data_IF_939830733700
#
_entry.id   IF_939830733700
#
_cell.length_a   1.000
_cell.length_b   1.000
_cell.length_c   1.000
_cell.angle_alpha   90.00
_cell.angle_beta   90.00
_cell.angle_gamma   90.00
#
_symmetry.space_group_name_H-M   'P 1'
#
loop_
_entity.id
_entity.type
_entity.pdbx_description
1 polymer ?
#
# COMPACT_ATOMS: atom_id res chain seq x y z
N UNK A 1 15.24 15.39 -15.20
CA UNK A 1 14.75 13.69 -14.75
C UNK A 1 14.07 13.65 -14.14
N UNK A 2 12.66 13.68 -13.26
CA UNK A 2 12.39 12.78 -12.14
C UNK A 2 12.01 11.45 -12.56
N UNK A 3 12.33 10.75 -11.23
CA UNK A 3 12.24 9.76 -11.60
C UNK A 3 10.71 8.81 -11.65
N UNK A 4 10.51 8.61 -12.31
CA UNK A 4 9.50 7.97 -12.57
C UNK A 4 8.82 6.54 -11.52
N UNK A 5 7.58 5.90 -11.21
CA UNK A 5 7.66 5.12 -9.95
C UNK A 5 7.99 3.58 -10.83
N UNK A 6 8.57 3.20 -9.58
CA UNK A 6 9.00 1.65 -9.84
C UNK A 6 7.86 0.85 -10.55
N UNK A 7 7.20 1.10 -10.73
CA UNK A 7 5.99 0.64 -11.38
C UNK A 7 5.65 -1.90 -10.69
N UNK A 8 5.99 -1.38 -9.85
CA UNK A 8 5.72 -2.61 -9.08
C UNK A 8 4.58 -3.85 -9.22
N UNK A 9 3.93 -2.76 -8.95
CA UNK A 9 2.33 -2.97 -9.50
C UNK A 9 1.98 -3.89 -10.61
N UNK A 10 1.93 -2.83 -11.10
CA UNK A 10 1.92 -2.98 -12.66
C UNK A 10 2.82 -3.85 -13.11
N UNK A 11 3.89 -4.05 -13.52
CA UNK A 11 4.94 -5.22 -13.24
C UNK A 11 4.63 -6.50 -12.48
N UNK A 12 3.93 -6.80 -11.45
CA UNK A 12 3.62 -7.70 -10.93
C UNK A 12 2.34 -8.31 -11.39
N UNK A 13 1.59 -7.71 -12.52
CA UNK A 13 0.70 -8.66 -13.11
C UNK A 13 1.23 -9.59 -14.18
N UNK A 14 2.58 -9.10 -14.93
CA UNK A 14 2.93 -9.81 -15.96
C UNK A 14 3.95 -10.73 -14.91
N UNK A 15 4.65 -10.66 -13.96
CA UNK A 15 5.37 -11.62 -13.30
C UNK A 15 4.63 -12.93 -12.86
N UNK A 16 3.23 -12.39 -12.37
CA UNK A 16 2.37 -13.48 -11.68
C UNK A 16 1.86 -14.26 -12.90
N UNK A 17 1.46 -13.83 -13.76
CA UNK A 17 0.69 -14.45 -15.08
C UNK A 17 1.71 -15.71 -15.75
N UNK A 18 3.01 -14.95 -15.73
CA UNK A 18 4.11 -15.88 -16.32
C UNK A 18 4.51 -17.07 -15.26
N UNK A 19 4.00 -17.01 -14.02
CA UNK A 19 4.18 -18.25 -13.08
C UNK A 19 3.20 -19.13 -12.82
N UNK A 20 1.46 -18.61 -13.27
CA UNK A 20 0.85 -19.26 -13.40
C UNK A 20 1.03 -19.90 -14.60
N UNK A 21 1.43 -19.71 -16.01
CA UNK A 21 1.50 -20.26 -16.86
C UNK A 21 2.84 -21.28 -16.83
N UNK A 22 3.58 -21.62 -16.13
CA UNK A 22 4.35 -22.91 -15.24
C UNK A 22 5.04 -23.33 -16.62
N UNK A 23 5.54 -21.83 -16.73
CA UNK A 23 7.23 -22.21 -17.81
C UNK A 23 6.76 -21.81 -19.17
N UNK A 24 5.83 -21.77 -19.45
CA UNK A 24 5.04 -21.57 -21.13
C UNK A 24 5.33 -20.17 -20.96
N UNK A 25 5.85 -19.85 -22.20
CA UNK A 25 6.39 -18.07 -23.27
C UNK A 25 4.68 -17.67 -23.29
N UNK A 26 5.00 -16.69 -22.74
CA UNK A 26 3.79 -15.64 -22.89
C UNK A 26 3.97 -15.06 -24.82
N UNK A 27 2.49 -15.58 -25.21
CA UNK A 27 2.53 -14.81 -26.52
C UNK A 27 2.45 -13.34 -26.56
N UNK A 28 2.61 -12.59 -27.66
CA UNK A 28 2.37 -10.95 -27.36
C UNK A 28 1.31 -10.22 -27.31
N UNK A 29 -0.16 -11.50 -27.34
CA UNK A 29 -1.36 -10.82 -26.96
C UNK A 29 -1.50 -11.02 -25.63
N UNK A 30 -0.94 -12.06 -24.84
CA UNK A 30 -1.02 -12.06 -23.67
C UNK A 30 0.01 -10.77 -22.66
N UNK A 31 1.11 -10.91 -23.56
CA UNK A 31 2.20 -9.80 -22.79
C UNK A 31 1.38 -8.36 -22.75
N UNK A 32 0.56 -8.10 -24.02
CA UNK A 32 0.11 -7.14 -23.90
C UNK A 32 -0.84 -6.87 -22.90
N UNK A 33 -2.20 -7.79 -22.75
CA UNK A 33 -3.03 -7.97 -21.59
C UNK A 33 -3.00 -7.67 -20.51
N UNK A 34 -1.93 -8.55 -20.06
CA UNK A 34 -1.45 -8.29 -18.59
C UNK A 34 -0.89 -7.13 -18.37
N UNK A 35 0.08 -6.60 -19.41
CA UNK A 35 0.49 -5.25 -19.21
C UNK A 35 -0.47 -4.33 -19.23
N UNK A 36 -1.54 -4.41 -19.67
CA UNK A 36 -2.47 -2.98 -20.07
C UNK A 36 -3.53 -3.44 -18.41
N UNK A 37 -3.71 -4.56 -18.00
CA UNK A 37 -3.58 -4.13 -16.67
C UNK A 37 -2.99 -4.03 -15.88
N UNK A 38 -2.16 -4.17 -15.57
CA UNK A 38 -0.59 -3.47 -14.65
C UNK A 38 -0.82 -2.03 -14.70
N UNK A 39 -0.88 -1.31 -16.16
CA UNK A 39 -1.21 -0.16 -16.05
C UNK A 39 -2.08 1.04 -15.88
N UNK A 40 -3.47 -0.32 -15.92
CA UNK A 40 -4.98 0.08 -15.12
C UNK A 40 -4.26 0.13 -13.70
N UNK A 41 -3.41 -0.79 -12.65
CA UNK A 41 -3.41 -0.33 -11.33
C UNK A 41 -2.69 0.61 -11.26
N UNK A 42 -1.45 0.74 -11.99
CA UNK A 42 -0.50 2.22 -12.03
C UNK A 42 -1.61 3.74 -11.85
N UNK A 43 -2.45 3.43 -12.52
CA UNK A 43 -3.62 4.68 -13.00
C UNK A 43 -4.67 5.04 -12.02
N UNK A 44 -4.72 3.54 -11.60
CA UNK A 44 -5.67 3.84 -9.75
C UNK A 44 -4.89 3.95 -8.54
N UNK A 45 -3.34 3.85 -8.65
CA UNK A 45 -2.55 4.35 -8.32
C UNK A 45 -2.06 5.88 -8.16
N UNK A 46 -2.31 6.42 -9.68
CA UNK A 46 -1.66 7.68 -10.07
C UNK A 46 -3.11 8.49 -9.08
N UNK A 47 -4.31 8.03 -9.63
CA UNK A 47 -5.23 8.52 -9.25
C UNK A 47 -5.53 8.92 -7.55
N UNK A 48 -5.36 8.05 -6.98
CA UNK A 48 -5.16 8.10 -5.36
C UNK A 48 -4.24 8.81 -4.44
N UNK A 49 -3.17 8.71 -5.58
CA UNK A 49 -1.78 9.50 -4.81
C UNK A 49 -1.86 10.90 -5.03
N UNK A 50 -2.57 11.49 -6.36
CA UNK A 50 -2.98 12.88 -6.65
C UNK A 50 -3.85 13.53 -5.83
N UNK A 51 -4.56 12.76 -5.43
CA UNK A 51 -5.64 13.09 -4.08
C UNK A 51 -4.97 13.35 -2.62
N UNK A 52 -4.24 11.79 -2.60
CA UNK A 52 -3.81 11.68 -1.27
C UNK A 52 -3.15 13.16 -0.80
N UNK A 53 -1.58 13.60 -2.17
CA UNK A 53 -1.20 14.69 -2.00
C UNK A 53 -1.82 16.11 -1.81
N UNK A 54 -2.97 16.15 -2.08
CA UNK A 54 -4.07 17.03 -1.84
C UNK A 54 -4.53 16.76 -0.34
N UNK A 55 -5.02 16.26 0.22
CA UNK A 55 -5.90 16.20 1.41
C UNK A 55 -4.70 16.15 2.15
N UNK A 56 -3.32 15.30 2.39
CA UNK A 56 -2.08 15.36 3.26
C UNK A 56 -1.27 16.58 2.92
N UNK A 57 -1.53 17.95 1.69
CA UNK A 57 -0.88 18.79 1.73
C UNK A 57 0.74 18.83 1.43
N UNK A 58 1.23 17.89 0.81
CA UNK A 58 2.22 17.25 0.79
C UNK A 58 2.76 17.91 -0.48
N UNK A 59 4.22 18.26 0.03
CA UNK A 59 5.22 18.92 -1.06
C UNK A 59 5.63 18.37 -2.33
N UNK A 60 6.31 17.38 -2.03
CA UNK A 60 6.83 16.48 -3.33
C UNK A 60 6.25 14.95 -3.15
N UNK A 61 6.94 14.52 -4.44
CA UNK A 61 6.47 12.45 -4.77
C UNK A 61 7.05 12.48 -5.75
N UNK A 62 7.86 11.34 -5.52
CA UNK A 62 8.75 10.79 -6.57
C UNK A 62 10.25 11.33 -7.07
N UNK A 63 10.79 12.29 -6.01
CA UNK A 63 11.77 13.64 -6.18
C UNK A 63 11.03 14.53 -6.76
N UNK A 64 9.92 14.71 -6.93
CA UNK A 64 9.36 16.05 -7.67
C UNK A 64 8.28 16.96 -6.82
N UNK A 65 7.89 18.35 -7.08
CA UNK A 65 6.68 18.85 -6.33
C UNK A 65 5.42 17.64 -6.83
N UNK A 66 4.62 17.64 -5.51
CA UNK A 66 3.30 17.25 -6.02
C UNK A 66 2.49 17.66 -7.07
N UNK A 67 1.32 16.77 -7.95
CA UNK A 67 0.96 17.42 -8.93
C UNK A 67 0.09 18.68 -8.78
N UNK A 68 -0.42 19.10 -7.58
CA UNK A 68 -1.42 20.03 -7.65
C UNK A 68 0.03 21.42 -7.02
N UNK A 69 0.90 21.36 -6.69
CA UNK A 69 2.24 21.99 -6.44
C UNK A 69 3.03 22.55 -7.48
N UNK A 70 2.13 22.30 -8.92
CA UNK A 70 2.81 22.60 -10.25
C UNK A 70 2.21 24.22 -10.53
N UNK A 71 2.86 25.09 -10.47
CA UNK A 71 1.99 26.70 -10.64
C UNK A 71 1.18 26.80 -11.53
N UNK A 72 1.08 26.10 -12.90
CA UNK A 72 -0.04 26.06 -13.61
C UNK A 72 -1.34 25.29 -13.77
N UNK A 73 -1.28 24.28 -12.23
CA UNK A 73 -2.08 22.98 -12.15
C UNK A 73 -2.88 23.45 -11.06
N UNK A 74 -2.43 23.47 -9.74
CA UNK A 74 -3.29 23.97 -8.46
C UNK A 74 -3.76 22.69 -8.49
N UNK A 75 -5.88 23.35 -8.43
CA UNK A 75 -6.86 22.18 -7.93
C UNK A 75 -7.34 21.83 -8.91
N UNK A 76 -6.62 22.10 -10.07
CA UNK A 76 -7.25 21.35 -11.27
C UNK A 76 -6.89 20.05 -11.10
N UNK A 77 -5.72 19.95 -10.48
CA UNK A 77 -5.57 18.32 -9.91
C UNK A 77 -6.48 17.32 -9.77
N UNK A 78 -7.63 17.96 -8.90
CA UNK A 78 -8.86 17.27 -8.22
C UNK A 78 -9.84 16.57 -9.71
N UNK A 79 -9.20 17.27 -10.51
CA UNK A 79 -10.54 16.59 -11.76
C UNK A 79 -8.97 15.62 -12.44
N UNK A 80 -8.04 16.34 -12.57
CA UNK A 80 -7.27 15.44 -13.26
C UNK A 80 -6.97 14.10 -12.64
N UNK A 81 -7.39 13.94 -11.23
CA UNK A 81 -7.08 12.90 -10.51
C UNK A 81 -8.23 12.21 -11.07
N UNK A 82 -9.72 12.43 -11.23
CA UNK A 82 -11.05 12.26 -11.41
C UNK A 82 -10.65 11.51 -13.21
N UNK A 83 -10.37 12.21 -14.07
CA UNK A 83 -9.78 11.56 -15.39
C UNK A 83 -8.48 10.33 -15.38
N UNK A 84 -7.63 10.38 -14.16
CA UNK A 84 -6.76 8.71 -14.50
C UNK A 84 -7.70 8.10 -13.99
N UNK A 85 -8.51 8.03 -12.77
CA UNK A 85 -9.50 7.04 -12.47
C UNK A 85 -10.11 6.42 -14.01
N UNK A 86 -11.38 7.34 -14.43
CA UNK A 86 -11.82 7.21 -15.69
C UNK A 86 -11.09 6.69 -17.00
N UNK A 87 -9.76 6.77 -16.67
CA UNK A 87 -8.90 5.95 -17.99
C UNK A 87 -9.04 4.66 -17.87
N UNK A 88 -9.26 3.90 -16.41
CA UNK A 88 -9.10 2.22 -16.33
C UNK A 88 -10.62 1.81 -16.87
N UNK A 89 -11.71 2.27 -17.25
CA UNK A 89 -12.55 1.56 -17.65
C UNK A 89 -12.75 2.17 -19.05
N UNK A 90 -12.01 2.78 -19.24
CA UNK A 90 -11.61 3.05 -21.31
C UNK A 90 -10.68 2.30 -21.71
N UNK A 91 -9.47 1.92 -21.20
CA UNK A 91 -8.79 0.95 -20.94
C UNK A 91 -9.47 -1.00 -21.24
N UNK A 92 -9.98 -0.94 -19.90
CA UNK A 92 -10.92 -2.41 -20.22
C UNK A 92 -12.04 -2.80 -20.45
N UNK A 93 -12.54 -1.35 -21.47
CA UNK A 93 -13.76 -1.35 -22.38
C UNK A 93 -12.82 -1.43 -23.34
N UNK A 94 -11.93 -1.24 -24.30
CA UNK A 94 -11.23 -1.36 -25.63
C UNK A 94 -10.19 -2.68 -25.45
N UNK A 95 -10.05 -2.97 -24.50
CA UNK A 95 -9.13 -4.22 -24.71
C UNK A 95 -9.55 -5.25 -24.23
N UNK A 96 -10.72 -5.70 -23.16
CA UNK A 96 -10.85 -6.51 -22.70
C UNK A 96 -12.63 -7.27 -22.67
N UNK A 97 -13.10 -6.28 -23.50
CA UNK A 97 -14.48 -6.24 -23.24
C UNK A 97 -14.94 -7.67 -24.21
N UNK A 98 -14.89 -7.88 -25.52
CA UNK A 98 -14.75 -9.73 -25.45
C UNK A 98 -13.89 -10.80 -25.22
N UNK A 99 -13.62 -10.45 -23.86
CA UNK A 99 -13.29 -11.44 -23.29
C UNK A 99 -14.09 -12.41 -22.34
N UNK A 100 -14.18 -13.14 -21.81
CA UNK A 100 -15.59 -13.76 -20.81
C UNK A 100 -15.31 -13.25 -19.63
N UNK A 101 -14.29 -12.66 -19.13
CA UNK A 101 -13.74 -12.08 -17.41
C UNK A 101 -14.04 -11.04 -17.39
N UNK A 102 -14.75 -10.06 -18.56
CA UNK A 102 -14.78 -8.81 -18.60
C UNK A 102 -15.33 -8.31 -17.35
N UNK A 103 -16.66 -8.71 -17.07
CA UNK A 103 -17.67 -8.23 -15.92
C UNK A 103 -16.68 -8.31 -14.89
N UNK A 104 -16.10 -9.55 -14.25
CA UNK A 104 -15.25 -9.94 -13.45
C UNK A 104 -13.91 -8.17 -13.27
N UNK A 105 -13.69 -8.16 -14.37
CA UNK A 105 -12.44 -7.12 -14.14
C UNK A 105 -13.09 -5.58 -13.98
N UNK A 106 -14.27 -5.52 -14.27
CA UNK A 106 -14.70 -4.23 -13.97
C UNK A 106 -14.97 -4.10 -12.63
N UNK A 107 -15.83 -5.46 -12.03
CA UNK A 107 -16.42 -5.46 -11.06
C UNK A 107 -14.96 -5.37 -9.91
N UNK A 108 -13.95 -6.28 -10.12
CA UNK A 108 -12.79 -6.34 -9.24
C UNK A 108 -11.98 -5.01 -8.99
N UNK A 109 -11.97 -4.09 -10.16
CA UNK A 109 -11.01 -2.90 -9.93
C UNK A 109 -12.31 -2.04 -9.24
N UNK A 110 -13.79 -1.96 -9.63
CA UNK A 110 -15.01 -0.80 -8.65
C UNK A 110 -14.65 -1.28 -6.91
N UNK A 111 -14.13 -2.74 -7.01
CA UNK A 111 -14.52 -3.24 -5.46
C UNK A 111 -13.13 -2.88 -4.62
N UNK A 112 -12.03 -3.12 -5.45
CA UNK A 112 -10.73 -2.79 -4.69
C UNK A 112 -10.63 -1.11 -4.83
N UNK A 113 -11.51 -0.31 -5.86
CA UNK A 113 -11.55 0.93 -5.88
C UNK A 113 -12.29 1.62 -4.74
N UNK A 114 -13.22 1.26 -4.38
CA UNK A 114 -14.30 1.13 -2.96
C UNK A 114 -13.11 1.09 -2.26
N UNK A 115 -12.83 -0.02 -1.73
CA UNK A 115 -11.96 -0.62 -0.64
C UNK A 115 -10.80 0.27 -0.06
N UNK A 116 -10.26 1.01 -1.30
CA UNK A 116 -9.18 1.87 -1.29
C UNK A 116 -9.39 3.23 -0.77
N UNK A 117 -10.99 4.14 -1.34
CA UNK A 117 -11.01 5.03 -0.58
C UNK A 117 -11.92 4.52 0.60
N UNK A 118 -12.57 4.26 0.87
CA UNK A 118 -12.74 2.92 2.72
C UNK A 118 -11.88 3.67 3.49
N UNK A 119 -10.84 2.94 2.84
CA UNK A 119 -9.57 2.85 3.76
C UNK A 119 -9.37 4.05 3.92
N UNK A 120 -8.98 5.08 3.07
CA UNK A 120 -8.77 6.39 3.23
C UNK A 120 -9.09 7.08 3.81
N UNK A 121 -10.91 7.19 3.57
CA UNK A 121 -11.57 7.70 4.71
C UNK A 121 -11.75 7.28 5.83
N UNK A 122 -11.15 6.28 6.10
CA UNK A 122 -10.99 5.47 8.00
C UNK A 122 -9.86 6.12 8.83
N UNK A 123 -8.59 6.69 7.57
CA UNK A 123 -7.71 6.69 7.93
C UNK A 123 -7.89 8.91 7.94
N UNK A 124 -8.68 9.23 7.34
CA UNK A 124 -9.02 10.95 7.32
C UNK A 124 -9.98 10.94 8.70
N UNK A 125 -10.84 10.05 8.59
CA UNK A 125 -11.73 10.79 9.88
C UNK A 125 -11.17 10.45 11.33
N UNK A 126 -9.96 9.36 11.83
CA UNK A 126 -8.90 9.04 12.53
C UNK A 126 -8.08 9.90 13.01
N UNK A 127 -7.53 10.85 12.00
CA UNK A 127 -6.02 11.70 11.58
C UNK A 127 -6.65 13.22 11.88
N UNK A 128 -7.90 13.59 11.07
CA UNK A 128 -8.17 14.87 11.33
C UNK A 128 -9.64 15.68 11.82
N UNK A 129 -10.52 14.50 11.71
CA UNK A 129 -12.11 14.81 12.48
C UNK A 129 -12.08 14.52 14.19
N UNK A 130 -12.14 16.10 14.67
CA UNK A 130 -12.48 16.47 15.71
C UNK A 130 -11.61 16.87 16.77
N UNK A 131 -11.13 16.18 18.17
CA UNK A 131 -9.51 16.53 18.66
C UNK A 131 -8.64 15.50 18.33
N UNK A 132 -7.58 15.67 18.45
CA UNK A 132 -6.47 15.17 18.21
C UNK A 132 -6.36 14.06 19.54
N UNK A 133 -7.03 13.41 19.52
CA UNK A 133 -7.11 12.08 20.75
C UNK A 133 -6.36 10.90 20.26
N UNK A 134 -4.56 10.80 20.50
CA UNK A 134 -3.80 9.25 20.96
C UNK A 134 -4.88 8.37 21.07
N UNK A 135 -5.97 8.73 22.16
CA UNK A 135 -6.83 7.31 22.90
C UNK A 135 -7.52 6.60 21.61
N UNK A 136 -7.96 7.31 20.52
CA UNK A 136 -8.51 6.40 19.15
C UNK A 136 -7.51 5.53 18.78
N UNK A 137 -6.45 5.67 19.12
CA UNK A 137 -5.23 4.96 17.97
C UNK A 137 -5.39 3.45 18.71
N UNK A 138 -5.39 2.23 17.60
CA UNK A 138 -5.14 0.94 18.16
C UNK A 138 -4.72 -0.28 17.16
N UNK A 139 -4.14 -0.86 17.63
CA UNK A 139 -3.30 -1.61 16.40
C UNK A 139 -4.57 -2.37 15.55
N UNK A 140 -6.26 -2.67 15.95
CA UNK A 140 -6.88 -3.21 15.35
C UNK A 140 -7.33 -1.61 14.31
N UNK A 141 -7.53 -0.26 14.41
CA UNK A 141 -7.69 0.53 13.72
C UNK A 141 -6.85 0.87 12.80
N UNK A 142 -5.36 0.82 13.09
CA UNK A 142 -4.03 0.52 12.05
C UNK A 142 -4.28 -0.68 10.76
N UNK A 143 -4.55 -2.06 11.80
CA UNK A 143 -4.55 -3.24 10.68
C UNK A 143 -5.73 -2.66 9.69
N UNK A 144 -7.01 -2.36 9.96
CA UNK A 144 -7.97 -1.83 9.36
C UNK A 144 -7.78 -0.61 8.53
N UNK A 145 -6.73 0.38 8.51
CA UNK A 145 -6.63 1.21 7.83
C UNK A 145 -5.71 0.73 6.83
N UNK A 146 -4.85 -0.45 6.77
CA UNK A 146 -3.85 -0.36 6.28
C UNK A 146 -4.37 -1.47 5.09
N UNK A 147 -4.97 -2.50 5.88
CA UNK A 147 -5.86 -3.51 4.97
C UNK A 147 -6.37 -3.14 3.78
N UNK A 148 -7.42 -2.15 3.96
CA UNK A 148 -8.36 -1.61 2.92
C UNK A 148 -7.39 -0.49 2.24
N UNK A 149 -6.67 0.74 2.68
CA UNK A 149 -6.18 1.82 1.91
C UNK A 149 -5.00 1.13 0.89
N UNK A 150 -4.60 -0.12 1.20
CA UNK A 150 -2.90 -0.46 0.96
C UNK A 150 -3.29 -1.95 0.56
N UNK A 151 -3.50 -2.91 1.23
CA UNK A 151 -3.60 -4.36 0.65
C UNK A 151 -4.04 -4.90 -0.03
N UNK A 152 -5.32 -4.11 -0.60
CA UNK A 152 -6.18 -4.83 -1.96
C UNK A 152 -5.68 -4.33 -3.01
N UNK A 153 -5.29 -2.99 -3.31
CA UNK A 153 -5.03 -2.54 -4.61
C UNK A 153 -3.15 -2.81 -4.81
N UNK A 154 -2.41 -3.17 -4.09
CA UNK A 154 -0.92 -3.29 -3.87
C UNK A 154 -0.51 -4.78 -4.15
N UNK A 155 -1.45 -5.42 -3.32
CA UNK A 155 -1.14 -7.06 -2.90
C UNK A 155 -2.25 -7.99 -4.15
N UNK A 156 -3.68 -8.02 -3.60
CA UNK A 156 -4.37 -8.61 -3.72
C UNK A 156 -4.79 -8.26 -5.84
N UNK A 157 -4.85 -6.98 -5.82
CA UNK A 157 -5.33 -6.75 -7.06
C UNK A 157 -4.51 -7.33 -8.55
N UNK A 158 -3.29 -6.75 -8.28
CA UNK A 158 -2.18 -7.78 -9.44
C UNK A 158 -2.51 -8.87 -9.66
N UNK A 159 -2.52 -9.77 -8.43
CA UNK A 159 -2.81 -11.41 -8.27
C UNK A 159 -4.14 -11.75 -8.96
N UNK A 160 -4.93 -10.99 -8.76
CA UNK A 160 -6.24 -11.18 -9.41
C UNK A 160 -6.60 -11.18 -10.57
N UNK A 161 -6.09 -9.78 -10.69
CA UNK A 161 -5.82 -9.40 -12.42
C UNK A 161 -4.78 -10.82 -13.06
N UNK A 162 -4.20 -11.27 -12.84
CA UNK A 162 -3.60 -12.70 -13.58
C UNK A 162 -4.39 -13.25 -13.25
N UNK A 163 -4.62 -14.01 -12.36
CA UNK A 163 -5.83 -14.67 -12.32
C UNK A 163 -6.89 -15.00 -13.16
N UNK A 164 -7.66 -14.04 -13.60
CA UNK A 164 -8.57 -13.85 -14.33
C UNK A 164 -8.04 -13.73 -15.94
N UNK A 165 -6.85 -13.33 -16.25
CA UNK A 165 -6.15 -13.44 -17.39
C UNK A 165 -6.03 -14.87 -17.70
N UNK A 166 -5.87 -15.81 -16.92
CA UNK A 166 -5.57 -17.30 -16.67
C UNK A 166 -6.56 -17.91 -17.21
N UNK A 167 -7.96 -17.46 -16.78
CA UNK A 167 -9.10 -18.05 -17.46
C UNK A 167 -9.76 -18.77 -15.28
N UNK A 168 -8.88 -18.20 -14.63
CA UNK A 168 -9.52 -18.80 -12.61
C UNK A 168 -10.72 -17.63 -12.49
N UNK A 169 -11.74 -18.61 -12.19
CA UNK A 169 -12.77 -17.57 -10.92
C UNK A 169 -12.06 -17.51 -9.11
N UNK A 170 -12.21 -16.08 -9.18
CA UNK A 170 -11.90 -15.70 -8.06
C UNK A 170 -12.46 -16.09 -6.64
N UNK A 171 -13.60 -16.44 -6.47
CA UNK A 171 -14.12 -17.70 -5.34
C UNK A 171 -13.57 -18.49 -5.23
N UNK A 172 -12.50 -19.01 -5.73
CA UNK A 172 -12.17 -20.63 -5.05
C UNK A 172 -10.68 -20.28 -5.08
N UNK A 173 -10.63 -18.68 -5.07
CA UNK A 173 -8.86 -18.15 -4.23
C UNK A 173 -8.76 -17.26 -3.41
N UNK A 174 -10.07 -17.27 -2.19
CA UNK A 174 -10.01 -16.74 -1.36
C UNK A 174 -9.00 -16.87 -0.29
N UNK A 175 -8.35 -17.74 -0.25
CA UNK A 175 -7.04 -18.26 0.54
C UNK A 175 -5.62 -17.20 0.11
N UNK A 176 -6.17 -17.17 -1.21
CA UNK A 176 -4.86 -16.15 -2.08
C UNK A 176 -5.26 -14.75 -1.95
N UNK A 177 -6.01 -13.90 -1.60
CA UNK A 177 -6.54 -13.37 -1.09
C UNK A 177 -6.02 -12.64 0.29
N UNK A 178 -6.57 -13.67 1.39
CA UNK A 178 -6.08 -13.53 2.54
C UNK A 178 -4.67 -13.51 2.57
N UNK A 179 -3.83 -14.27 1.68
CA UNK A 179 -2.76 -14.18 1.72
C UNK A 179 -1.89 -12.89 1.89
N UNK A 180 -2.42 -12.32 0.78
CA UNK A 180 -2.03 -11.34 -0.42
C UNK A 180 -2.09 -10.02 0.96
N UNK A 181 -3.45 -9.88 1.54
CA UNK A 181 -3.72 -8.92 2.49
C UNK A 181 -2.88 -8.72 3.23
N UNK A 182 -2.83 -10.10 3.93
CA UNK A 182 -1.36 -9.94 5.35
C UNK A 182 0.32 -9.95 4.99
N UNK A 183 0.36 -10.11 3.75
CA UNK A 183 1.82 -9.19 2.90
C UNK A 183 1.46 -7.86 2.86
N UNK A 184 0.48 -7.33 2.35
CA UNK A 184 0.55 -6.11 2.07
C UNK A 184 -0.14 -5.32 3.65
N UNK A 185 -0.19 -5.90 4.49
CA UNK A 185 -0.62 -5.27 6.43
C UNK A 185 0.94 -5.11 6.53
N UNK A 186 1.88 -6.22 6.35
CA UNK A 186 3.58 -6.36 6.89
C UNK A 186 3.93 -5.55 5.65
N UNK A 187 3.75 -5.44 4.56
CA UNK A 187 4.58 -3.95 4.26
C UNK A 187 4.39 -2.82 4.30
N UNK A 188 2.64 -2.31 4.71
CA UNK A 188 2.42 -1.26 5.43
C UNK A 188 3.47 -0.83 6.86
N UNK A 189 3.26 -1.72 7.92
CA UNK A 189 4.19 -1.79 9.14
C UNK A 189 5.81 -1.55 8.76
N UNK A 190 6.44 -2.21 7.49
CA UNK A 190 7.75 -1.76 7.21
C UNK A 190 7.53 -0.27 6.44
N UNK A 191 6.93 0.01 5.80
CA UNK A 191 6.44 1.85 5.40
C UNK A 191 6.70 2.52 6.57
N UNK A 192 5.59 2.02 7.66
CA UNK A 192 5.70 3.08 8.73
C UNK A 192 6.80 2.63 9.62
N UNK A 193 7.68 1.38 9.62
CA UNK A 193 8.60 1.79 10.02
C UNK A 193 10.13 2.42 9.83
N UNK A 194 10.29 2.38 8.15
CA UNK A 194 10.70 3.10 7.41
C UNK A 194 10.73 4.73 7.49
N UNK A 195 9.41 5.12 7.47
CA UNK A 195 9.20 6.73 7.58
C UNK A 195 10.15 7.26 9.09
N UNK A 196 10.13 6.36 10.03
CA UNK A 196 10.79 7.21 11.38
C UNK A 196 12.17 6.60 11.33
N UNK A 197 12.66 5.63 11.11
CA UNK A 197 14.09 5.07 11.05
C UNK A 197 14.83 4.77 9.91
N UNK A 198 14.12 4.49 9.00
CA UNK A 198 14.65 4.70 7.47
C UNK A 198 15.52 5.42 7.14
N UNK A 199 16.97 6.54 6.08
CA UNK A 199 17.53 6.63 5.79
C UNK A 199 16.44 7.64 4.41
N UNK A 200 16.14 8.97 4.39
CA UNK A 200 15.91 9.84 3.81
C UNK A 200 16.47 9.60 2.47
N UNK A 201 17.70 9.20 1.84
CA UNK A 201 18.51 9.34 0.75
C UNK A 201 17.87 8.19 -0.25
N UNK A 202 17.57 7.02 0.49
CA UNK A 202 17.39 5.31 0.42
C UNK A 202 16.05 5.54 -0.12
N UNK A 203 14.93 6.36 0.87
CA UNK A 203 13.55 5.87 0.60
C UNK A 203 13.20 7.21 -0.21
N UNK A 204 13.75 8.33 -0.41
CA UNK A 204 13.49 9.08 -1.58
C UNK A 204 12.20 10.14 -0.54
N UNK A 205 12.30 10.31 0.29
CA UNK A 205 11.23 11.20 1.11
C UNK A 205 11.75 11.89 2.29
N UNK A 206 11.54 12.44 3.28
CA UNK A 206 11.72 12.58 4.59
C UNK A 206 10.15 11.94 4.76
N UNK A 207 10.43 11.25 6.21
CA UNK A 207 8.92 10.64 7.11
C UNK A 207 8.48 12.00 7.90
N UNK A 208 7.39 11.93 7.74
CA UNK A 208 6.44 13.22 8.62
C UNK A 208 5.07 12.31 9.03
N UNK A 209 5.13 11.04 9.01
CA UNK A 209 4.14 10.33 10.37
C UNK A 209 3.77 11.08 11.17
N UNK A 210 4.52 11.35 12.25
CA UNK A 210 5.02 12.02 13.52
C UNK A 210 4.37 13.29 13.89
N UNK A 211 4.80 14.20 12.49
CA UNK A 211 3.93 15.38 12.49
C UNK A 211 2.78 15.48 11.61
N UNK A 212 2.50 14.84 10.60
CA UNK A 212 0.94 15.04 10.61
C UNK A 212 -0.21 13.87 11.27
N UNK A 213 0.62 13.54 12.39
CA UNK A 213 -0.33 12.89 13.36
C UNK A 213 -0.93 11.23 13.30
N UNK A 214 -0.11 10.54 11.80
CA UNK A 214 -0.64 9.64 11.44
C UNK A 214 -0.88 8.48 12.20
N UNK A 215 -1.69 7.51 11.92
CA UNK A 215 -2.31 6.59 12.94
C UNK A 215 -1.52 5.15 12.39
N UNK A 216 0.19 5.74 12.39
CA UNK A 216 1.17 4.69 12.49
C UNK A 216 1.54 3.12 13.35
N UNK A 217 1.86 2.38 12.54
CA UNK A 217 2.36 1.31 13.45
C UNK A 217 3.45 1.47 14.74
N UNK A 218 4.14 2.47 14.25
CA UNK A 218 4.97 2.86 15.34
C UNK A 218 4.65 3.51 17.04
N UNK A 219 3.11 4.86 16.44
CA UNK A 219 2.65 4.79 17.63
C UNK A 219 1.51 4.02 18.29
N UNK A 220 0.95 3.33 17.15
CA UNK A 220 0.06 1.99 18.11
C UNK A 220 0.74 1.35 18.81
N UNK A 221 2.10 0.87 18.91
CA UNK A 221 2.83 -0.10 19.59
C UNK A 221 3.39 0.61 20.77
N UNK A 222 4.26 2.17 20.32
CA UNK A 222 4.43 3.05 21.98
C UNK A 222 3.24 3.34 23.01
N UNK A 223 2.34 3.23 22.06
CA UNK A 223 0.51 3.58 23.79
C UNK A 223 0.68 1.70 24.00
N UNK A 224 0.85 1.03 23.55
CA UNK A 224 1.02 -0.23 24.06
C UNK A 224 1.76 -0.78 25.06
N UNK A 225 3.17 -0.12 24.68
CA UNK A 225 4.40 -0.48 25.83
C UNK A 225 4.65 0.52 26.65
N UNK A 226 4.28 2.09 26.65
CA UNK A 226 4.47 2.91 27.31
C UNK A 226 4.01 3.05 28.84
N UNK A 227 4.09 3.21 29.65
CA UNK A 227 4.30 3.71 30.82
C UNK A 227 3.60 4.62 30.72
N UNK A 228 2.79 5.26 32.17
CA UNK A 228 1.65 6.52 31.74
C UNK A 228 2.74 7.91 32.06
N UNK A 229 4.08 8.06 32.30
CA UNK A 229 4.64 9.07 32.19
C UNK A 229 5.03 9.44 30.75
N UNK A 230 5.49 8.00 30.15
CA UNK A 230 5.86 7.98 28.74
C UNK A 230 4.35 8.27 27.87
N UNK A 231 3.53 8.07 27.96
CA UNK A 231 2.06 7.93 27.47
C UNK A 231 2.14 9.56 27.20
N UNK A 232 2.45 10.49 28.40
CA UNK A 232 2.04 11.82 28.36
C UNK A 232 3.05 12.43 27.02
N UNK A 233 4.48 12.11 27.31
CA UNK A 233 5.65 12.28 26.09
C UNK A 233 4.29 12.62 24.72
N UNK A 234 4.37 11.36 24.19
CA UNK A 234 3.57 10.99 23.43
C UNK A 234 2.13 11.74 22.82
N UNK A 235 1.58 12.09 24.04
CA UNK A 235 0.38 12.96 23.80
C UNK A 235 0.36 14.77 23.75
N UNK A 236 1.89 14.82 24.39
CA UNK A 236 2.15 16.40 24.42
C UNK A 236 2.85 17.07 22.86
N UNK A 237 3.84 15.94 22.21
CA UNK A 237 4.66 16.06 21.28
C UNK A 237 4.09 15.04 20.05
N UNK A 238 3.27 14.56 19.74
CA UNK A 238 2.83 13.61 18.53
C UNK A 238 2.02 14.52 17.61
N UNK A 239 1.97 15.11 16.57
CA UNK A 239 1.13 15.82 15.60
C UNK A 239 1.38 16.90 15.50
N UNK A 240 2.82 16.97 16.29
CA UNK A 240 3.60 18.79 16.52
C UNK A 240 4.40 19.16 14.77
N UNK A 241 4.27 20.11 14.53
CA UNK A 241 5.44 20.27 13.37
C UNK A 241 6.81 21.12 13.79
N UNK A 242 6.82 20.49 14.93
CA UNK A 242 8.44 21.13 15.24
C UNK A 242 9.43 20.34 15.62
N UNK A 243 10.58 20.37 15.06
CA UNK A 243 11.76 19.19 14.98
C UNK A 243 12.24 18.89 16.32
N UNK A 244 11.78 19.74 17.47
CA UNK A 244 12.00 19.24 18.79
C UNK A 244 11.33 18.34 19.25
N UNK A 245 9.70 18.54 19.12
CA UNK A 245 8.53 17.68 19.54
C UNK A 245 8.76 16.40 18.94
N UNK A 246 9.20 16.38 17.58
CA UNK A 246 9.80 14.80 16.62
C UNK A 246 10.26 13.99 17.32
N UNK A 247 11.64 15.07 17.67
CA UNK A 247 12.83 14.32 17.91
C UNK A 247 12.55 13.20 19.59
N UNK A 248 11.83 13.97 20.75
CA UNK A 248 11.34 13.47 22.07
C UNK A 248 10.53 12.25 21.51
N UNK A 249 9.42 12.26 20.90
CA UNK A 249 8.56 11.32 20.31
C UNK A 249 9.87 9.87 19.32
N UNK A 250 10.77 10.16 18.82
CA UNK A 250 11.95 9.33 18.19
C UNK A 250 12.73 9.12 19.33
N UNK A 251 13.05 9.63 20.50
CA UNK A 251 13.45 9.28 21.75
C UNK A 251 12.78 8.30 22.28
N UNK A 252 11.49 8.31 22.71
CA UNK A 252 10.75 7.75 23.34
C UNK A 252 10.70 6.20 22.59
N UNK A 253 10.73 6.43 20.87
CA UNK A 253 10.60 4.90 20.78
C UNK A 253 11.81 4.24 20.59
N UNK A 254 13.08 4.70 20.80
CA UNK A 254 13.96 4.18 20.59
C UNK A 254 14.18 3.68 22.46
N UNK A 255 13.98 4.58 23.45
CA UNK A 255 13.53 4.19 24.92
C UNK A 255 12.39 2.59 25.11
N UNK A 256 11.25 2.65 24.16
CA UNK A 256 10.87 1.32 23.66
C UNK A 256 11.85 0.31 23.24
N UNK A 257 12.59 0.53 22.63
CA UNK A 257 13.04 -0.20 21.76
C UNK A 257 12.23 -1.25 20.53
N UNK A 258 11.72 -0.08 19.91
CA UNK A 258 10.83 -0.19 18.89
C UNK A 258 11.48 -1.03 17.67
N UNK A 259 12.85 -0.58 17.50
CA UNK A 259 13.49 -1.26 16.35
C UNK A 259 13.49 -2.67 16.55
N UNK A 260 13.96 -3.38 18.02
CA UNK A 260 13.68 -4.78 18.24
C UNK A 260 12.20 -5.41 18.15
N UNK A 261 11.16 -4.42 18.83
CA UNK A 261 9.86 -5.12 18.46
C UNK A 261 9.91 -5.26 16.98
N UNK A 262 10.00 -4.13 16.09
CA UNK A 262 9.57 -4.41 14.60
C UNK A 262 10.10 -5.66 13.73
N UNK A 263 11.62 -5.88 14.48
CA UNK A 263 12.39 -7.11 13.91
C UNK A 263 11.73 -8.46 14.43
N UNK A 264 10.95 -8.55 15.71
CA UNK A 264 10.29 -9.51 16.07
C UNK A 264 8.96 -9.52 15.32
N UNK A 265 8.51 -8.50 14.82
CA UNK A 265 7.10 -8.81 14.20
C UNK A 265 7.34 -9.02 12.48
N UNK A 266 8.59 -8.54 12.29
CA UNK A 266 9.09 -8.56 10.80
C UNK A 266 9.49 -10.91 10.76
N UNK A 267 10.35 -10.97 11.64
CA UNK A 267 10.24 -12.78 11.59
C UNK A 267 8.77 -13.47 11.60
N UNK A 268 8.73 -13.28 12.48
CA UNK A 268 6.83 -13.89 13.18
C UNK A 268 6.19 -13.48 11.82
N UNK A 269 5.85 -12.61 11.40
CA UNK A 269 5.36 -12.64 9.83
C UNK A 269 5.43 -13.16 8.57
N UNK A 270 7.04 -13.02 8.46
CA UNK A 270 7.52 -13.91 7.10
C UNK A 270 7.16 -15.13 7.48
N UNK A 271 7.17 -15.87 8.54
CA UNK A 271 7.85 -17.67 9.28
C UNK A 271 5.81 -17.59 8.86
N UNK A 272 4.56 -16.58 9.30
CA UNK A 272 3.58 -17.07 9.03
C UNK A 272 3.41 -17.16 7.80
N UNK A 273 3.71 -15.78 7.08
CA UNK A 273 4.00 -15.94 5.23
C UNK A 273 4.11 -17.38 4.84
N UNK A 274 5.49 -17.70 5.00
CA UNK A 274 6.02 -18.82 4.28
C UNK A 274 5.12 -19.87 4.69
N UNK A 275 5.08 -20.26 6.00
CA UNK A 275 4.02 -21.50 6.29
C UNK A 275 2.47 -21.33 5.38
N UNK A 276 1.83 -20.57 5.13
CA UNK A 276 0.53 -20.39 3.98
C UNK A 276 0.93 -20.86 2.96
N UNK A 277 1.95 -19.80 2.32
CA UNK A 277 2.17 -19.86 0.91
C UNK A 277 2.72 -21.85 0.89
N UNK A 278 3.57 -22.14 1.30
CA UNK A 278 3.55 -23.48 1.54
C UNK A 278 2.83 -24.80 1.12
N UNK A 279 1.71 -24.21 2.61
CA UNK A 279 0.54 -25.17 2.54
C UNK A 279 -0.84 -25.16 1.44
N UNK A 280 -0.90 -24.25 0.38
CA UNK A 280 -1.29 -23.57 -0.88
C UNK A 280 -1.02 -25.07 -1.83
N UNK A 281 -1.97 -25.64 -2.24
CA UNK A 281 -2.11 -26.93 -2.83
C UNK A 281 -1.67 -26.47 -4.59
N UNK A 282 -1.75 -25.47 -5.01
CA UNK A 282 -1.21 -25.01 -6.48
C UNK A 282 0.53 -24.32 -5.87
N UNK A 283 1.50 -25.29 -7.01
CA UNK A 283 2.63 -25.03 -7.17
C UNK A 283 2.65 -23.59 -7.66
N UNK A 284 2.36 -23.27 -9.23
CA UNK A 284 2.22 -22.35 -9.39
C UNK A 284 2.03 -20.93 -8.84
N UNK A 285 0.46 -21.08 -7.70
CA UNK A 285 0.39 -20.17 -7.12
C UNK A 285 1.43 -19.60 -6.08
N UNK A 286 1.92 -20.81 -5.41
CA UNK A 286 2.69 -20.67 -4.21
C UNK A 286 4.47 -19.67 -4.69
N UNK A 287 4.84 -19.97 -6.04
CA UNK A 287 6.07 -19.06 -6.80
C UNK A 287 5.14 -17.79 -6.85
N UNK A 288 3.60 -17.36 -7.44
CA UNK A 288 3.69 -16.57 -7.21
C UNK A 288 3.65 -15.56 -5.85
N UNK A 289 3.40 -16.17 -5.02
CA UNK A 289 3.17 -15.53 -3.73
C UNK A 289 4.54 -15.31 -2.92
N UNK A 290 5.61 -16.51 -3.19
CA UNK A 290 7.07 -16.24 -2.89
C UNK A 290 7.99 -14.98 -3.90
N UNK A 291 7.18 -14.91 -4.99
CA UNK A 291 7.72 -13.84 -5.65
C UNK A 291 7.71 -12.36 -4.92
N UNK A 292 6.28 -12.45 -4.83
CA UNK A 292 5.49 -11.41 -4.12
C UNK A 292 6.48 -10.51 -2.30
N UNK A 293 6.58 -11.76 -1.80
CA UNK A 293 7.38 -11.98 -0.18
C UNK A 293 8.63 -11.72 -0.33
N UNK A 294 9.71 -12.36 -1.82
CA UNK A 294 10.61 -11.74 -1.88
C UNK A 294 11.25 -10.51 -2.13
N UNK A 295 10.49 -9.63 -2.98
CA UNK A 295 10.21 -8.54 -3.70
C UNK A 295 10.19 -7.42 -2.00
N UNK A 296 9.53 -8.19 -1.08
CA UNK A 296 9.18 -7.15 0.03
C UNK A 296 10.17 -7.39 1.43
N UNK A 297 10.50 -8.97 1.79
CA UNK A 297 11.18 -8.83 2.94
C UNK A 297 12.39 -8.42 3.09
N UNK A 298 12.89 -7.65 4.13
CA UNK A 298 14.29 -6.85 4.32
C UNK A 298 14.29 -5.98 3.44
N UNK A 299 13.56 -5.13 3.27
CA UNK A 299 13.06 -3.95 2.04
C UNK A 299 14.14 -2.67 2.75
N UNK A 300 14.68 -1.90 2.18
CA UNK A 300 15.63 -0.72 2.62
C UNK A 300 14.96 0.47 2.13
N UNK A 301 13.70 0.02 1.39
CA UNK A 301 12.56 1.14 0.64
C UNK A 301 11.68 0.84 -0.41
#
# INVERSE_FOLDING_TARGET
MGRAGKLNRGLSVIDSYRYLKEGKELTEEEIFLASALGWCIEWLQAYFLVLDDIMDNSHTRRGQPCWFRVPKVGMIAVNDGVLLRNHIPRILKNHFRSKPYYVDLVDLFNEVEFQTASGQMIDLITTIVGEKDLSKYSLSLHRRIVQYKTAYYSFYLPVACALLIAGENLENHVDVKNILIDMGIYFQVQDDYLDCFGEPEKIGKIGTDIEDFKCSWLVVKALELCSEDQKKILVEHYGKDNPEDVSKVKALYHELDLQSVFTEYENKSYEKLISEINSHPSKAVQDVLMSFLGKIYKRQK
#
